data_IF_134552860581
#
_entry.id   IF_134552860581
#
_cell.length_a   1.000
_cell.length_b   1.000
_cell.length_c   1.000
_cell.angle_alpha   90.00
_cell.angle_beta   90.00
_cell.angle_gamma   90.00
#
_symmetry.space_group_name_H-M   'P 1'
#
loop_
_entity.id
_entity.type
_entity.pdbx_description
1 polymer ?
#
# COMPACT_ATOMS: atom_id res chain seq x y z
N UNK A 1 7.39 5.23 -5.17
CA UNK A 1 8.09 6.22 -5.71
C UNK A 1 9.28 7.06 -5.28
N UNK A 2 9.03 7.36 -4.01
CA UNK A 2 10.72 7.85 -3.73
C UNK A 2 11.81 7.47 -3.80
N UNK A 3 11.87 6.36 -3.73
CA UNK A 3 13.10 5.29 -4.07
C UNK A 3 13.32 5.33 -5.25
N UNK A 4 12.68 4.98 -6.67
CA UNK A 4 12.71 4.95 -7.80
C UNK A 4 13.10 6.59 -8.44
N UNK A 5 12.05 7.17 -8.03
CA UNK A 5 12.60 9.09 -8.17
C UNK A 5 14.08 9.21 -7.49
N UNK A 6 14.69 8.85 -6.45
CA UNK A 6 15.99 9.35 -5.91
C UNK A 6 16.77 8.43 -6.87
N UNK A 7 16.39 7.49 -6.50
CA UNK A 7 17.63 6.23 -8.27
C UNK A 7 17.50 6.84 -9.33
N UNK A 8 16.74 7.75 -9.93
CA UNK A 8 16.51 8.69 -11.29
C UNK A 8 16.41 7.38 -12.11
N UNK A 9 15.47 6.14 -12.14
CA UNK A 9 15.14 4.89 -12.70
C UNK A 9 13.95 5.34 -13.52
N UNK A 10 13.92 5.13 -14.62
CA UNK A 10 12.53 4.77 -15.47
C UNK A 10 11.32 4.05 -14.43
N UNK A 11 10.16 4.40 -14.41
CA UNK A 11 9.02 3.68 -13.66
C UNK A 11 7.74 3.94 -14.49
N UNK A 12 7.00 2.82 -14.58
CA UNK A 12 5.87 3.07 -14.42
C UNK A 12 4.47 3.31 -13.46
N UNK A 13 3.79 4.28 -13.86
CA UNK A 13 2.47 4.45 -12.42
C UNK A 13 1.32 4.11 -13.60
N UNK A 14 0.75 3.15 -13.42
CA UNK A 14 -0.48 3.14 -13.67
C UNK A 14 -1.57 3.63 -12.55
N UNK A 15 -2.79 4.23 -13.65
CA UNK A 15 -4.14 5.16 -12.76
C UNK A 15 -4.81 5.29 -13.69
N UNK A 16 -5.71 5.51 -13.40
CA UNK A 16 -7.32 5.93 -14.22
C UNK A 16 -6.76 5.16 -15.36
N UNK A 17 -6.94 4.16 -15.56
CA UNK A 17 -6.95 3.19 -16.79
C UNK A 17 -5.74 3.39 -17.64
N UNK A 18 -4.59 4.84 -17.33
CA UNK A 18 -3.52 5.16 -18.04
C UNK A 18 -2.26 5.02 -17.59
N UNK A 19 -1.36 4.02 -18.14
CA UNK A 19 0.03 4.22 -17.79
C UNK A 19 0.85 5.99 -18.15
N UNK A 20 1.78 5.79 -17.13
CA UNK A 20 2.29 6.88 -16.65
C UNK A 20 4.13 6.80 -16.66
N UNK A 21 4.57 7.27 -17.62
CA UNK A 21 5.92 6.76 -17.86
C UNK A 21 6.80 8.21 -16.67
N UNK A 22 7.65 8.10 -15.75
CA UNK A 22 8.47 9.07 -15.07
C UNK A 22 9.94 8.62 -15.59
N UNK A 23 10.54 9.65 -16.13
CA UNK A 23 11.69 9.77 -16.58
C UNK A 23 12.28 11.04 -16.04
N UNK A 24 13.52 10.85 -16.19
CA UNK A 24 14.48 12.31 -16.05
C UNK A 24 13.97 13.60 -16.67
N UNK A 25 13.71 13.22 -17.61
CA UNK A 25 12.68 14.55 -18.62
C UNK A 25 11.11 14.92 -18.39
N UNK A 26 10.47 14.10 -17.20
CA UNK A 26 9.55 14.41 -16.80
C UNK A 26 8.63 13.75 -17.02
N UNK A 27 7.23 13.74 -16.86
CA UNK A 27 6.38 12.26 -17.06
C UNK A 27 5.61 13.03 -18.14
N UNK A 28 4.90 11.12 -18.83
CA UNK A 28 4.35 11.22 -20.32
C UNK A 28 3.47 10.44 -20.06
N UNK A 29 2.58 10.82 -20.43
CA UNK A 29 1.30 9.32 -20.94
C UNK A 29 1.41 8.38 -21.54
N UNK A 30 1.80 7.06 -21.60
CA UNK A 30 1.94 6.08 -22.11
C UNK A 30 0.83 6.02 -23.47
N UNK A 31 1.45 5.65 -24.54
CA UNK A 31 0.42 5.57 -25.81
C UNK A 31 -0.31 4.66 -25.38
N UNK A 32 -1.59 4.34 -25.71
CA UNK A 32 -2.35 3.23 -26.03
C UNK A 32 -1.85 2.01 -26.70
N UNK A 33 -0.95 2.29 -27.84
CA UNK A 33 -0.02 1.18 -28.29
C UNK A 33 1.12 1.19 -27.63
N UNK A 34 1.47 1.11 -26.45
CA UNK A 34 2.79 0.87 -25.64
C UNK A 34 2.87 -0.19 -25.49
N UNK A 35 4.19 -0.54 -25.86
CA UNK A 35 4.36 -1.99 -25.64
C UNK A 35 5.96 -2.34 -25.04
N UNK A 36 5.60 -2.52 -23.48
CA UNK A 36 6.90 -3.12 -22.61
C UNK A 36 8.16 -3.99 -23.47
N UNK A 37 8.01 -4.61 -24.29
CA UNK A 37 8.86 -5.37 -25.29
C UNK A 37 10.12 -4.29 -25.73
N UNK A 38 9.55 -2.96 -26.22
CA UNK A 38 10.72 -2.22 -26.48
C UNK A 38 11.61 -1.65 -25.14
N UNK A 39 11.51 -2.21 -24.17
CA UNK A 39 12.40 -1.23 -22.99
C UNK A 39 13.46 -2.73 -23.19
N UNK A 40 14.78 -1.63 -23.09
CA UNK A 40 16.25 -2.49 -23.17
C UNK A 40 16.62 -3.55 -21.67
N UNK A 41 15.63 -2.79 -20.60
CA UNK A 41 15.82 -3.65 -19.59
C UNK A 41 15.05 -3.42 -18.84
N UNK A 42 14.67 -4.09 -17.62
CA UNK A 42 13.33 -3.69 -16.69
C UNK A 42 13.15 -2.98 -16.10
N UNK A 43 11.61 -2.22 -16.26
CA UNK A 43 10.92 -1.12 -15.58
C UNK A 43 10.04 -1.45 -14.75
N UNK A 44 10.45 -0.63 -13.59
CA UNK A 44 9.23 -1.08 -12.62
C UNK A 44 7.70 -0.32 -12.90
N UNK A 45 6.64 -1.21 -12.59
CA UNK A 45 5.58 -1.03 -13.27
C UNK A 45 4.58 -0.82 -11.59
N UNK A 46 3.80 0.65 -11.23
CA UNK A 46 3.72 0.81 -9.82
C UNK A 46 2.44 0.55 -10.26
N UNK A 47 1.39 -0.48 -9.60
CA UNK A 47 -0.42 -0.34 -9.74
C UNK A 47 -1.08 -0.70 -8.22
N UNK A 48 -1.61 0.56 -8.29
CA UNK A 48 -3.01 0.89 -7.15
C UNK A 48 -4.10 -0.13 -7.28
N UNK A 49 -4.03 -1.05 -5.94
CA UNK A 49 -5.46 -1.83 -5.96
C UNK A 49 -6.78 -1.33 -6.08
N UNK A 50 -6.90 0.12 -4.96
CA UNK A 50 -7.58 0.75 -5.46
C UNK A 50 -7.88 1.16 -6.47
N UNK A 51 -7.43 1.68 -7.55
CA UNK A 51 -7.65 2.42 -9.04
C UNK A 51 -7.89 0.74 -9.73
N UNK A 52 -7.52 -0.56 -9.67
CA UNK A 52 -7.82 -2.01 -10.36
C UNK A 52 -8.22 -3.43 -9.71
N UNK A 53 -9.59 -3.04 -9.41
CA UNK A 53 -10.65 -3.74 -8.84
C UNK A 53 -10.35 -4.98 -9.12
N UNK A 54 -10.22 -5.11 -10.75
CA UNK A 54 -9.85 -6.71 -11.01
C UNK A 54 -8.62 -7.14 -11.23
N UNK A 55 -7.58 -6.84 -10.44
CA UNK A 55 -6.54 -7.31 -10.45
C UNK A 55 -5.10 -6.69 -11.16
N UNK A 56 -3.82 -6.95 -11.55
CA UNK A 56 -3.20 -6.04 -12.77
C UNK A 56 -3.69 -6.17 -13.63
N UNK A 57 -3.47 -4.76 -14.48
CA UNK A 57 -4.26 -4.57 -15.96
C UNK A 57 -3.19 -5.66 -17.07
N UNK A 58 -4.32 -5.98 -18.11
CA UNK A 58 -3.53 -7.59 -18.87
C UNK A 58 -1.81 -6.93 -19.53
N UNK A 59 -2.16 -5.48 -20.10
CA UNK A 59 -0.94 -4.79 -20.52
C UNK A 59 0.08 -4.96 -19.82
N UNK A 60 0.30 -4.42 -18.49
CA UNK A 60 1.22 -5.18 -17.49
C UNK A 60 1.90 -5.83 -17.66
N UNK A 61 1.10 -7.43 -18.05
CA UNK A 61 1.31 -8.79 -17.52
C UNK A 61 1.67 -9.69 -19.01
N UNK A 62 1.62 -9.20 -20.02
CA UNK A 62 1.74 -9.63 -21.35
C UNK A 62 2.85 -10.50 -21.28
N UNK A 63 2.78 -11.66 -22.40
CA UNK A 63 3.80 -12.26 -22.35
C UNK A 63 5.14 -12.02 -22.73
N UNK A 64 6.38 -11.63 -22.29
CA UNK A 64 7.98 -11.24 -22.52
C UNK A 64 7.54 -9.88 -22.10
N UNK A 65 6.89 -9.17 -20.83
CA UNK A 65 7.11 -8.20 -20.71
C UNK A 65 8.42 -7.90 -20.26
N UNK A 66 8.83 -6.37 -19.52
CA UNK A 66 10.45 -6.19 -19.14
C UNK A 66 9.59 -5.53 -17.90
N UNK A 67 8.67 -5.45 -17.46
CA UNK A 67 7.75 -4.88 -16.49
C UNK A 67 7.81 -5.94 -15.21
N UNK A 68 8.77 -5.29 -14.17
CA UNK A 68 8.42 -5.77 -12.80
C UNK A 68 7.39 -5.16 -12.00
N UNK A 69 6.06 -5.83 -11.75
CA UNK A 69 4.77 -5.01 -11.40
C UNK A 69 5.06 -5.11 -10.25
N UNK A 70 4.61 -4.11 -9.36
CA UNK A 70 4.40 -4.02 -7.88
C UNK A 70 3.05 -3.74 -7.85
N UNK A 71 2.68 -4.84 -7.20
CA UNK A 71 0.88 -4.66 -7.00
C UNK A 71 0.55 -4.39 -5.34
N UNK A 72 0.33 -2.83 -5.19
CA UNK A 72 -0.15 -2.51 -3.44
C UNK A 72 -1.44 -2.88 -3.75
N UNK A 73 -2.13 -3.35 -2.05
CA UNK A 73 -3.33 -3.68 -1.89
C UNK A 73 -3.14 -3.89 -0.27
N UNK A 74 -4.56 -3.23 -0.15
CA UNK A 74 -4.76 -3.67 1.42
C UNK A 74 -5.08 -5.52 1.64
N UNK A 75 -4.89 -6.03 3.17
CA UNK A 75 -5.17 -7.15 2.97
C UNK A 75 -6.40 -7.92 2.46
N UNK A 76 -6.54 -7.80 1.72
CA UNK A 76 -7.91 -8.52 1.03
C UNK A 76 -7.92 -9.12 0.55
N UNK A 77 -7.91 -10.10 0.49
CA UNK A 77 -7.87 -12.00 -0.20
C UNK A 77 -8.87 -11.38 -1.53
N UNK A 78 -9.98 -10.93 -1.52
CA UNK A 78 -10.41 -10.66 -2.81
C UNK A 78 -10.01 -9.30 -3.74
N UNK A 79 -9.08 -8.82 -3.76
CA UNK A 79 -8.29 -7.75 -4.14
C UNK A 79 -7.08 -8.38 -4.88
N UNK A 80 -6.63 -9.37 -4.18
CA UNK A 80 -5.27 -9.96 -4.47
C UNK A 80 -5.44 -11.37 -5.48
N UNK A 81 -6.47 -12.02 -5.34
CA UNK A 81 -6.76 -13.41 -5.48
C UNK A 81 -6.48 -13.78 -6.83
N UNK A 82 -6.84 -12.43 -7.52
CA UNK A 82 -6.63 -12.39 -9.49
C UNK A 82 -5.37 -12.48 -9.45
N UNK A 83 -4.42 -11.84 -8.88
CA UNK A 83 -3.28 -11.35 -8.77
C UNK A 83 -2.03 -13.16 -8.88
N UNK A 84 -2.54 -13.95 -7.97
CA UNK A 84 -2.29 -15.41 -7.56
C UNK A 84 -2.46 -16.08 -8.76
N UNK A 85 -3.13 -16.01 -9.91
CA UNK A 85 -3.72 -16.84 -11.06
C UNK A 85 -2.38 -16.20 -12.67
N UNK A 86 -2.26 -15.37 -12.15
CA UNK A 86 -2.02 -14.33 -13.61
C UNK A 86 -0.19 -14.20 -13.41
N UNK A 87 0.70 -14.27 -12.42
CA UNK A 87 2.00 -13.99 -12.24
C UNK A 87 2.52 -14.95 -11.66
N UNK A 88 4.24 -15.14 -11.04
CA UNK A 88 4.55 -15.90 -10.01
C UNK A 88 4.53 -14.87 -9.04
N UNK A 89 4.04 -14.91 -7.39
CA UNK A 89 4.20 -13.23 -7.25
C UNK A 89 5.43 -13.44 -5.80
N UNK A 90 5.83 -12.62 -5.42
CA UNK A 90 6.64 -12.32 -3.82
C UNK A 90 5.50 -11.13 -3.07
N UNK A 91 4.80 -11.81 -1.88
CA UNK A 91 4.13 -10.97 -0.95
C UNK A 91 5.31 -10.63 -0.21
N UNK A 92 4.95 -9.01 0.06
CA UNK A 92 5.56 -8.35 1.22
C UNK A 92 4.74 -7.33 1.89
N UNK A 93 5.07 -7.55 3.07
CA UNK A 93 3.69 -7.26 3.97
C UNK A 93 5.21 -6.00 4.60
N UNK A 94 3.95 -4.87 4.28
CA UNK A 94 4.63 -3.54 4.97
C UNK A 94 4.62 -3.03 6.02
N UNK A 95 5.69 -2.96 7.04
CA UNK A 95 5.65 -2.98 8.35
C UNK A 95 4.75 -1.21 8.40
N UNK A 96 4.39 -1.26 9.42
CA UNK A 96 3.26 0.27 9.97
C UNK A 96 4.39 1.32 10.39
N UNK A 97 4.29 2.28 9.79
CA UNK A 97 4.80 3.64 10.33
C UNK A 97 4.90 4.10 11.56
N UNK A 98 6.61 4.36 11.85
CA UNK A 98 6.96 4.66 13.42
C UNK A 98 6.41 5.99 13.43
N UNK A 99 6.30 6.23 14.40
CA UNK A 99 6.23 8.03 15.00
C UNK A 99 7.18 8.63 14.33
N UNK A 100 8.56 8.83 14.49
CA UNK A 100 9.35 9.00 13.73
C UNK A 100 8.76 9.39 12.35
N UNK A 101 8.86 8.61 11.72
CA UNK A 101 8.70 8.30 10.15
C UNK A 101 7.12 9.54 9.94
N UNK A 102 6.28 9.24 10.67
CA UNK A 102 5.11 10.14 10.64
C UNK A 102 5.31 11.46 10.81
N UNK A 103 6.06 11.93 11.94
CA UNK A 103 6.62 13.12 12.11
C UNK A 103 7.49 13.75 11.12
N UNK A 104 8.58 12.97 10.54
CA UNK A 104 9.33 13.44 9.24
C UNK A 104 8.65 13.54 8.05
N UNK A 105 7.19 13.25 7.85
CA UNK A 105 6.43 13.46 6.89
C UNK A 105 5.00 14.22 7.16
N UNK A 106 4.65 14.29 8.41
CA UNK A 106 3.63 15.41 8.81
C UNK A 106 4.45 16.88 7.93
N UNK A 107 5.32 17.59 7.88
CA UNK A 107 5.79 18.65 7.33
C UNK A 107 5.88 18.76 5.72
N UNK A 108 5.97 17.54 5.09
CA UNK A 108 5.35 17.25 3.67
C UNK A 108 3.89 17.72 3.18
N UNK A 109 2.86 17.43 4.23
CA UNK A 109 1.66 17.49 3.66
C UNK A 109 1.00 18.85 4.60
N UNK A 110 1.14 18.68 6.00
CA UNK A 110 0.77 20.03 6.54
C UNK A 110 1.23 21.09 6.38
N UNK A 111 1.00 22.34 6.18
CA UNK A 111 1.57 23.78 6.71
C UNK A 111 2.38 23.87 7.90
N UNK A 112 1.53 23.51 9.18
CA UNK A 112 1.79 23.76 10.55
C UNK A 112 1.32 22.62 11.22
N UNK A 113 2.31 21.70 10.98
CA UNK A 113 2.27 20.34 12.10
C UNK A 113 1.97 20.02 13.45
N UNK A 114 0.76 19.66 13.54
CA UNK A 114 0.67 19.90 15.56
C UNK A 114 1.22 18.49 15.72
N UNK A 115 2.38 18.32 15.92
CA UNK A 115 3.10 17.40 16.68
C UNK A 115 2.05 16.27 17.65
N UNK A 116 1.76 17.32 18.51
CA UNK A 116 1.02 16.20 19.92
C UNK A 116 -0.35 15.99 19.47
N UNK A 117 -0.73 16.79 18.60
CA UNK A 117 -2.32 16.40 18.05
C UNK A 117 -1.74 14.73 16.95
N UNK A 118 -1.19 14.64 16.51
CA UNK A 118 -0.39 13.57 15.63
C UNK A 118 0.24 12.54 16.69
N UNK A 119 0.67 12.56 17.79
CA UNK A 119 1.01 11.57 18.61
C UNK A 119 -0.53 10.92 19.08
N UNK A 120 -1.06 12.05 19.93
CA UNK A 120 -2.40 11.60 20.40
C UNK A 120 -3.17 10.57 19.02
N UNK A 121 -3.52 10.89 17.99
CA UNK A 121 -3.57 10.42 16.63
C UNK A 121 -2.93 8.97 16.80
N UNK A 122 -1.89 9.13 16.70
CA UNK A 122 -0.93 7.77 16.72
C UNK A 122 -1.23 6.73 17.87
N UNK A 123 -1.74 7.39 19.19
CA UNK A 123 -1.98 6.38 20.34
C UNK A 123 -3.10 5.98 21.03
N UNK A 124 -3.95 6.96 19.90
CA UNK A 124 -6.04 6.51 19.63
C UNK A 124 -6.16 5.44 18.49
N UNK A 125 -5.25 5.59 17.76
CA UNK A 125 -6.15 5.21 16.39
C UNK A 125 -4.28 4.24 15.11
N UNK A 126 -3.70 4.25 16.26
CA UNK A 126 -2.50 3.82 15.79
C UNK A 126 -1.73 3.59 14.59
N UNK A 127 -0.88 3.74 14.18
CA UNK A 127 0.46 4.01 13.16
C UNK A 127 -0.03 4.03 12.01
N UNK A 128 -1.32 4.43 11.33
CA UNK A 128 -2.01 4.81 10.30
C UNK A 128 -1.52 6.33 9.84
N UNK A 129 -0.29 6.57 8.54
CA UNK A 129 0.03 8.26 8.40
C UNK A 129 -1.70 8.90 8.14
N UNK A 130 -2.44 8.25 7.25
CA UNK A 130 -3.68 9.09 6.48
C UNK A 130 -4.37 9.25 7.42
N UNK A 131 -4.67 8.60 9.23
CA UNK A 131 -5.16 9.16 10.26
C UNK A 131 -4.75 10.26 10.71
N UNK A 132 -3.39 10.32 10.74
CA UNK A 132 -2.68 11.18 11.66
C UNK A 132 -2.30 12.30 11.07
N UNK A 133 -2.36 12.67 9.60
CA UNK A 133 -2.03 13.77 8.55
C UNK A 133 -2.64 13.74 7.75
N UNK A 134 -3.36 12.74 7.16
CA UNK A 134 -4.32 13.22 6.04
C UNK A 134 -6.00 13.48 6.25
N UNK A 135 -6.28 13.19 7.64
CA UNK A 135 -7.74 12.82 7.73
C UNK A 135 -7.92 14.57 8.22
N UNK A 136 -8.79 15.89 8.04
CA UNK A 136 -9.69 16.52 8.35
C UNK A 136 -10.70 15.79 9.39
N UNK A 137 -10.90 16.93 10.55
CA UNK A 137 -11.56 16.57 11.47
C UNK A 137 -12.98 16.23 11.69
N UNK A 138 -13.71 16.45 10.37
CA UNK A 138 -15.03 15.52 10.19
C UNK A 138 -14.97 14.25 9.67
N UNK A 139 -13.79 14.13 9.03
CA UNK A 139 -13.46 12.55 8.28
C UNK A 139 -13.11 11.47 9.50
N UNK A 140 -12.00 12.17 10.35
CA UNK A 140 -11.72 11.30 11.86
C UNK A 140 -12.33 11.36 12.46
N UNK A 141 -13.89 11.62 13.21
CA UNK A 141 -14.94 11.61 13.49
C UNK A 141 -15.76 10.63 13.25
N UNK A 142 -16.30 10.56 11.64
CA UNK A 142 -16.57 9.70 10.85
C UNK A 142 -16.15 8.27 11.08
N UNK A 143 -14.61 8.59 10.89
CA UNK A 143 -13.95 7.03 11.01
C UNK A 143 -14.10 6.42 12.62
N UNK A 144 -13.90 7.57 13.88
CA UNK A 144 -14.26 7.11 15.10
C UNK A 144 -15.53 6.61 15.08
N UNK A 145 -16.85 6.94 14.68
CA UNK A 145 -17.38 6.90 14.83
C UNK A 145 -18.43 4.85 14.01
N UNK A 146 -17.28 4.92 12.96
CA UNK A 146 -17.96 3.74 11.96
C UNK A 146 -16.65 2.69 12.83
N UNK A 147 -15.71 3.04 14.09
CA UNK A 147 -14.78 2.00 14.33
C UNK A 147 -15.68 1.80 15.68
N UNK A 148 -16.01 2.58 16.43
CA UNK A 148 -16.78 2.14 17.83
C UNK A 148 -18.15 1.71 17.06
N UNK A 149 -18.49 1.67 16.18
CA UNK A 149 -20.10 0.87 15.73
C UNK A 149 -19.07 -0.85 15.34
N UNK A 150 -17.85 -1.14 14.25
CA UNK A 150 -17.56 -2.05 14.51
C UNK A 150 -17.50 -2.83 16.09
N UNK A 151 -16.33 -2.21 16.70
CA UNK A 151 -15.69 -2.57 18.26
C UNK A 151 -17.08 -3.35 18.70
N UNK A 152 -18.35 -2.33 19.28
CA UNK A 152 -19.57 -2.72 19.22
C UNK A 152 -20.16 -3.96 19.32
N UNK A 153 -19.81 -4.44 17.36
CA UNK A 153 -20.55 -5.87 17.35
C UNK A 153 -19.59 -6.72 17.32
N UNK A 154 -17.79 -6.88 17.88
CA UNK A 154 -16.92 -7.33 17.97
C UNK A 154 -17.56 -8.62 18.81
N UNK A 155 -18.00 -10.00 18.28
CA UNK A 155 -18.03 -10.90 19.47
C UNK A 155 -16.88 -11.79 19.86
N UNK A 156 -16.74 -12.34 20.83
CA UNK A 156 -15.47 -13.39 21.17
C UNK A 156 -15.13 -14.26 20.09
N UNK A 157 -16.07 -14.73 19.86
CA UNK A 157 -15.67 -16.21 18.29
C UNK A 157 -14.98 -14.78 17.18
N UNK A 158 -15.47 -13.36 16.97
CA UNK A 158 -14.71 -13.10 15.62
C UNK A 158 -13.11 -12.27 16.20
N UNK A 159 -12.90 -12.72 17.81
CA UNK A 159 -11.63 -12.45 18.11
C UNK A 159 -10.67 -13.70 18.27
N UNK A 160 -11.17 -14.57 18.65
CA UNK A 160 -10.87 -15.98 18.57
C UNK A 160 -10.37 -16.16 16.62
N UNK A 161 -10.74 -15.75 15.67
CA UNK A 161 -10.73 -15.94 14.66
C UNK A 161 -9.77 -15.05 13.95
N UNK A 162 -9.62 -13.92 14.80
CA UNK A 162 -8.66 -12.77 14.58
C UNK A 162 -7.10 -13.34 14.86
N UNK A 163 -6.83 -14.08 16.27
CA UNK A 163 -6.05 -14.78 16.83
C UNK A 163 -5.70 -15.86 15.82
N UNK A 164 -6.09 -16.60 15.14
CA UNK A 164 -5.94 -17.70 14.40
C UNK A 164 -5.68 -17.59 12.76
N UNK A 165 -6.46 -15.93 12.41
CA UNK A 165 -5.61 -15.38 11.07
C UNK A 165 -4.63 -14.68 11.29
N UNK A 166 -4.25 -14.47 12.35
CA UNK A 166 -2.72 -13.79 12.79
C UNK A 166 -1.76 -14.85 12.53
N UNK A 167 -2.00 -16.19 12.91
CA UNK A 167 -1.21 -17.08 12.80
C UNK A 167 -0.63 -17.57 11.37
N UNK A 168 -2.02 -17.51 10.58
CA UNK A 168 -2.23 -18.30 9.36
C UNK A 168 -2.16 -17.50 8.07
N UNK A 169 -1.49 -16.13 8.30
CA UNK A 169 -1.37 -14.85 7.20
C UNK A 169 -2.78 -14.32 6.93
N UNK A 170 -3.90 -15.33 7.18
CA UNK A 170 -5.16 -14.89 6.52
C UNK A 170 -6.10 -13.56 6.82
N UNK A 171 -5.86 -12.27 6.77
CA UNK A 171 -6.54 -11.16 7.40
C UNK A 171 -7.82 -11.03 6.56
N UNK A 172 -8.73 -11.54 7.40
CA UNK A 172 -10.01 -11.35 6.83
C UNK A 172 -10.76 -9.82 7.16
N UNK A 173 -12.01 -9.51 6.93
CA UNK A 173 -12.59 -8.76 6.94
C UNK A 173 -12.38 -7.68 7.96
N UNK A 174 -12.04 -8.06 9.41
CA UNK A 174 -12.12 -8.04 10.68
C UNK A 174 -10.74 -7.13 10.75
N UNK A 175 -9.63 -7.45 10.66
CA UNK A 175 -8.62 -7.25 10.25
C UNK A 175 -7.67 -5.80 9.46
N UNK A 176 -9.36 -5.76 8.95
CA UNK A 176 -8.94 -4.22 7.90
C UNK A 176 -9.51 -3.20 8.71
N UNK A 177 -9.90 -3.04 10.11
CA UNK A 177 -10.67 -2.17 10.86
C UNK A 177 -9.57 -2.36 11.86
N UNK A 178 -9.15 -3.53 12.65
CA UNK A 178 -8.83 -3.60 13.99
C UNK A 178 -7.24 -4.39 13.15
N UNK A 179 -6.18 -3.13 13.11
CA UNK A 179 -4.75 -3.54 12.82
C UNK A 179 -4.09 -3.87 13.38
N UNK A 180 -3.90 -4.95 14.01
CA UNK A 180 -3.03 -5.44 14.86
C UNK A 180 -1.49 -5.73 14.62
N UNK A 181 -0.67 -4.93 13.44
CA UNK A 181 0.19 -5.23 13.21
C UNK A 181 1.47 -4.79 13.92
N UNK A 182 2.26 -5.82 14.88
CA UNK A 182 3.38 -5.40 15.31
C UNK A 182 4.78 -5.84 14.06
N UNK A 183 5.03 -4.51 14.14
CA UNK A 183 6.69 -4.48 13.36
C UNK A 183 7.73 -5.37 13.60
N UNK A 184 7.45 -6.70 13.25
CA UNK A 184 8.80 -7.48 12.85
C UNK A 184 9.92 -6.46 12.49
N UNK A 185 10.91 -6.61 14.17
CA UNK A 185 12.63 -6.36 13.81
C UNK A 185 12.94 -7.22 12.60
N UNK A 186 13.41 -6.32 11.32
CA UNK A 186 14.08 -7.54 10.64
C UNK A 186 15.79 -7.66 11.37
N UNK A 187 15.52 -9.27 11.08
CA UNK A 187 17.24 -9.70 10.82
C UNK A 187 17.71 -8.77 9.04
N UNK A 188 18.79 -8.49 9.61
CA UNK A 188 19.23 -7.81 8.23
C UNK A 188 19.10 -9.07 7.04
N UNK A 189 18.37 -8.32 5.80
CA UNK A 189 18.35 -9.44 4.64
C UNK A 189 20.13 -9.83 4.27
N UNK A 190 20.41 -10.72 4.66
CA UNK A 190 21.90 -10.78 3.71
C UNK A 190 21.53 -11.07 2.28
N UNK A 191 21.72 -10.43 1.44
CA UNK A 191 21.72 -10.16 -0.06
C UNK A 191 22.91 -11.27 -0.52
N UNK A 192 22.71 -12.87 -0.49
CA UNK A 192 23.68 -13.38 -1.27
C UNK A 192 24.20 -12.54 -2.52
N UNK A 193 25.04 -12.09 -3.12
CA UNK A 193 26.28 -11.83 -4.05
C UNK A 193 25.57 -13.04 -5.62
#
# INVERSE_FOLDING_TARGET
MRRCCAEQQPFVFYRNETCYLFVQEGVFEAPARFSSHQYHKYVWALVDADETTSGIPEGLIARFTRLLTIYSTSPDRSRWARVHKTVDERVLVMNPWTRKEIHRAAPLRLTDPDLDLIDELFDELGPVPRLCIDFDEDKLEDYKKDLKKVLGNITIDNLEELADAGDSLQMNVISHKVCLIRRFNPTPLQFSS
#
